data_IF_722806896075
#
_entry.id   IF_722806896075
#
_cell.length_a   1.000
_cell.length_b   1.000
_cell.length_c   1.000
_cell.angle_alpha   90.00
_cell.angle_beta   90.00
_cell.angle_gamma   90.00
#
_symmetry.space_group_name_H-M   'P 1'
#
loop_
_entity.id
_entity.type
_entity.pdbx_description
1 polymer ?
#
# COMPACT_ATOMS: atom_id res chain seq x y z
N UNK A 1 -2.47 1.69 12.51
CA UNK A 1 -2.83 0.20 12.09
C UNK A 1 -2.12 -0.52 12.60
N UNK A 2 -2.98 -1.82 12.48
CA UNK A 2 -2.61 -3.00 13.21
C UNK A 2 -1.64 -4.07 12.24
N UNK A 3 -0.51 -3.90 12.73
CA UNK A 3 0.48 -5.32 11.77
C UNK A 3 -0.58 -6.59 11.34
N UNK A 4 -0.49 -6.61 10.33
CA UNK A 4 -0.94 -8.30 9.78
C UNK A 4 0.00 -8.97 8.72
N UNK A 5 0.49 -9.96 9.60
CA UNK A 5 1.40 -10.42 8.52
C UNK A 5 0.59 -11.77 7.69
N UNK A 6 0.90 -11.37 6.37
CA UNK A 6 -0.05 -11.97 5.40
C UNK A 6 0.83 -13.27 4.78
N UNK A 7 0.83 -14.37 4.86
CA UNK A 7 1.52 -15.30 4.15
C UNK A 7 0.56 -16.04 2.94
N UNK A 8 1.18 -15.70 1.76
CA UNK A 8 1.57 -16.20 0.48
C UNK A 8 2.15 -17.73 0.38
N UNK A 9 1.24 -18.26 -0.67
CA UNK A 9 2.27 -19.13 -1.25
C UNK A 9 3.24 -18.55 -2.58
N UNK A 10 4.23 -19.57 -3.27
CA UNK A 10 4.94 -19.65 -4.19
C UNK A 10 3.89 -18.98 -5.37
N UNK A 11 3.71 -17.71 -5.85
CA UNK A 11 3.04 -17.09 -7.24
C UNK A 11 1.59 -17.29 -6.73
N UNK A 12 1.38 -16.69 -5.29
CA UNK A 12 -0.27 -16.58 -5.10
C UNK A 12 -0.13 -15.11 -5.02
N UNK A 13 -1.50 -14.18 -4.78
CA UNK A 13 -1.84 -13.09 -4.56
C UNK A 13 -2.50 -13.44 -3.41
N UNK A 14 -3.46 -12.02 -2.83
CA UNK A 14 -4.38 -11.52 -1.78
C UNK A 14 -4.80 -10.67 -2.03
N UNK A 15 -6.24 -10.16 -2.08
CA UNK A 15 -6.44 -8.63 -2.19
C UNK A 15 -6.81 -8.16 -0.48
N UNK A 16 -5.98 -6.72 -0.26
CA UNK A 16 -6.56 -6.40 1.16
C UNK A 16 -7.07 -4.67 1.15
N UNK A 17 -8.16 -5.04 2.04
CA UNK A 17 -9.01 -3.87 1.70
C UNK A 17 -8.92 -2.85 3.12
N UNK A 18 -8.63 -2.09 2.56
CA UNK A 18 -8.21 -0.64 3.68
C UNK A 18 -9.19 0.07 3.65
N UNK A 19 -9.78 0.49 4.79
CA UNK A 19 -10.82 1.85 4.48
C UNK A 19 -9.97 2.61 5.11
N UNK A 20 -9.77 4.04 4.43
CA UNK A 20 -9.22 5.61 4.79
C UNK A 20 -10.41 6.18 5.08
N UNK A 21 -10.62 6.86 6.01
CA UNK A 21 -11.76 8.46 6.35
C UNK A 21 -9.95 9.33 6.06
N UNK A 22 -10.35 10.17 4.50
CA UNK A 22 -9.53 11.50 4.29
C UNK A 22 -10.28 12.56 5.21
N UNK A 23 -9.09 13.40 5.98
CA UNK A 23 -9.51 14.85 6.18
C UNK A 23 -10.70 15.74 5.45
N UNK A 24 -11.61 16.19 5.87
CA UNK A 24 -12.16 17.41 6.16
C UNK A 24 -11.54 18.38 5.23
N UNK A 25 -9.97 18.65 5.68
CA UNK A 25 -9.27 20.03 5.68
C UNK A 25 -8.33 19.73 4.61
N UNK A 26 -8.51 18.62 4.27
CA UNK A 26 -7.64 18.39 2.50
C UNK A 26 -7.88 19.57 1.46
N UNK A 27 -7.34 20.15 1.05
CA UNK A 27 -7.18 20.57 -0.05
C UNK A 27 -7.37 20.58 -1.10
N UNK A 28 -8.01 20.46 -1.77
CA UNK A 28 -8.49 20.51 -3.54
C UNK A 28 -7.36 20.10 -4.16
N UNK A 29 -6.94 18.86 -4.63
CA UNK A 29 -5.84 18.73 -5.71
C UNK A 29 -5.52 17.37 -5.61
N UNK A 30 -4.49 17.16 -6.50
CA UNK A 30 -4.01 15.85 -7.00
C UNK A 30 -3.04 15.35 -6.12
N UNK A 31 -3.50 13.69 -5.63
CA UNK A 31 -3.19 13.03 -4.37
C UNK A 31 -2.47 11.55 -5.05
N UNK A 32 -1.70 11.20 -4.26
CA UNK A 32 -1.12 9.42 -4.79
C UNK A 32 -1.76 8.70 -3.52
N UNK A 33 -2.15 7.79 -3.56
CA UNK A 33 -2.31 6.50 -2.64
C UNK A 33 -1.44 5.49 -2.79
N UNK A 34 -0.27 5.40 -2.02
CA UNK A 34 0.79 4.81 -1.92
C UNK A 34 0.69 3.10 -1.32
N UNK A 35 0.27 2.15 -1.56
CA UNK A 35 0.76 0.57 -0.64
C UNK A 35 1.99 0.29 -0.92
N UNK A 36 2.85 -0.29 0.36
CA UNK A 36 3.89 -0.82 0.58
C UNK A 36 3.89 -1.90 1.11
N UNK A 37 4.67 -2.98 0.39
CA UNK A 37 5.01 -4.08 1.24
C UNK A 37 6.27 -4.05 1.91
N UNK A 38 6.58 -4.77 2.82
CA UNK A 38 7.90 -5.30 3.75
C UNK A 38 8.90 -4.22 3.68
N UNK A 39 7.91 -3.10 4.85
CA UNK A 39 8.93 -1.43 5.04
C UNK A 39 10.21 -1.69 5.98
N UNK A 40 10.13 -2.97 6.44
CA UNK A 40 11.02 -3.14 7.39
C UNK A 40 12.47 -4.30 6.72
N UNK A 41 11.77 -4.47 5.56
CA UNK A 41 12.89 -5.39 4.60
C UNK A 41 13.43 -6.42 5.41
N UNK A 42 12.49 -7.13 6.24
CA UNK A 42 12.21 -8.38 6.77
C UNK A 42 12.50 -9.84 5.70
N UNK A 43 12.17 -9.48 4.57
CA UNK A 43 11.55 -10.94 3.82
C UNK A 43 12.92 -10.86 2.72
N UNK A 44 13.97 -11.48 2.37
CA UNK A 44 14.89 -11.44 1.01
C UNK A 44 14.11 -11.38 -0.12
N UNK A 45 13.90 -11.11 -1.21
CA UNK A 45 12.84 -10.83 -2.25
C UNK A 45 14.01 -11.38 -3.33
N UNK A 46 13.89 -11.10 -4.37
CA UNK A 46 14.85 -11.35 -5.88
C UNK A 46 14.67 -10.08 -6.26
N UNK A 47 13.96 -9.49 -5.81
CA UNK A 47 13.95 -7.49 -6.69
C UNK A 47 13.28 -6.55 -5.46
N UNK A 48 14.15 -6.28 -4.75
CA UNK A 48 13.95 -5.10 -3.61
C UNK A 48 12.39 -4.26 -3.76
N UNK A 49 12.92 -3.40 -5.28
CA UNK A 49 12.47 -2.54 -5.62
C UNK A 49 10.87 -2.47 -6.66
N UNK A 50 10.17 -3.59 -6.30
CA UNK A 50 9.20 -3.96 -6.87
C UNK A 50 8.24 -3.58 -5.57
N UNK A 51 8.39 -3.60 -4.57
CA UNK A 51 7.41 -3.49 -3.13
C UNK A 51 6.65 -2.20 -2.93
N UNK A 52 6.60 -1.49 -3.37
CA UNK A 52 5.88 -0.17 -3.93
C UNK A 52 4.48 -0.39 -5.38
N UNK A 53 3.55 -0.07 -4.75
CA UNK A 53 2.55 0.57 -5.76
C UNK A 53 1.75 2.13 -5.56
N UNK A 54 1.50 2.31 -6.55
CA UNK A 54 0.59 3.87 -6.26
C UNK A 54 -0.29 3.53 -7.51
N UNK A 55 -1.78 4.92 -6.68
CA UNK A 55 -2.70 4.88 -7.79
C UNK A 55 -2.65 6.95 -7.22
N UNK A 56 -3.09 7.29 -9.03
CA UNK A 56 -3.37 8.51 -8.63
C UNK A 56 -5.24 9.08 -8.34
N UNK A 57 -5.53 10.11 -7.92
CA UNK A 57 -6.58 10.17 -7.25
C UNK A 57 -6.80 11.67 -6.59
N UNK A 58 -7.86 12.56 -7.44
CA UNK A 58 -8.21 13.63 -7.13
C UNK A 58 -9.35 13.81 -5.96
N UNK A 59 -8.97 14.90 -5.30
CA UNK A 59 -9.71 15.51 -3.94
C UNK A 59 -10.24 16.73 -4.64
N UNK A 60 -12.13 16.20 -4.54
CA UNK A 60 -12.24 17.89 -5.17
C UNK A 60 -13.31 18.57 -4.28
#
# INVERSE_FOLDING_TARGET
MRNRTLRLKPDASKNVSVKVTLPDTLDHGAYTIVARVDTANAVVESDELNNEAASEGDVL
#
